data_IF_325169328436
#
_entry.id   IF_325169328436
#
_cell.length_a   1.000
_cell.length_b   1.000
_cell.length_c   1.000
_cell.angle_alpha   90.00
_cell.angle_beta   90.00
_cell.angle_gamma   90.00
#
_symmetry.space_group_name_H-M   'P 1'
#
loop_
_entity.id
_entity.type
_entity.pdbx_description
1 polymer ?
#
# COMPACT_ATOMS: atom_id res chain seq x y z
N UNK A 1 14.51 -18.85 3.07
CA UNK A 1 13.84 -18.13 1.49
C UNK A 1 12.44 -18.00 2.24
N UNK A 2 12.13 -16.65 1.93
CA UNK A 2 10.31 -16.46 2.37
C UNK A 2 9.43 -17.13 1.65
N UNK A 3 9.17 -17.14 0.38
CA UNK A 3 8.72 -18.30 -0.68
C UNK A 3 8.62 -19.57 -0.22
N UNK A 4 9.28 -20.31 0.19
CA UNK A 4 9.70 -21.78 0.88
C UNK A 4 8.47 -21.62 2.07
N UNK A 5 8.14 -20.75 3.02
CA UNK A 5 7.58 -20.63 4.03
C UNK A 5 6.01 -20.64 3.84
N UNK A 6 6.07 -18.98 2.95
CA UNK A 6 4.55 -19.03 2.86
C UNK A 6 3.85 -19.28 1.39
N UNK A 7 4.98 -19.38 0.35
CA UNK A 7 3.97 -19.64 -0.69
C UNK A 7 4.38 -21.12 -1.58
N UNK A 8 4.73 -22.08 -0.61
CA UNK A 8 5.42 -23.24 -1.50
C UNK A 8 4.26 -23.92 -1.91
N UNK A 9 4.89 -23.98 -3.13
CA UNK A 9 4.06 -24.50 -4.16
C UNK A 9 3.22 -23.63 -5.52
N UNK A 10 3.22 -22.62 -4.66
CA UNK A 10 1.99 -21.25 -5.19
C UNK A 10 2.81 -20.40 -5.97
N UNK A 11 4.26 -20.00 -5.45
CA UNK A 11 5.03 -18.87 -5.86
C UNK A 11 6.11 -19.77 -5.97
N UNK A 12 6.71 -19.35 -7.35
CA UNK A 12 8.36 -19.58 -7.54
C UNK A 12 9.64 -19.12 -8.56
N UNK A 13 10.54 -18.78 -7.83
CA UNK A 13 11.48 -18.11 -8.43
C UNK A 13 12.25 -19.16 -9.40
N UNK A 14 11.92 -18.49 -10.68
CA UNK A 14 12.55 -19.40 -11.51
C UNK A 14 13.81 -19.11 -12.67
N UNK A 15 14.79 -18.90 -11.89
CA UNK A 15 15.84 -17.92 -12.36
C UNK A 15 15.76 -16.32 -11.80
N UNK A 16 17.40 -15.74 -11.51
CA UNK A 16 17.33 -14.52 -11.26
C UNK A 16 16.06 -13.60 -11.25
N UNK A 17 15.60 -13.62 -12.41
CA UNK A 17 14.55 -12.44 -13.35
C UNK A 17 13.12 -12.71 -13.56
N UNK A 18 12.61 -14.27 -12.79
CA UNK A 18 11.56 -14.28 -13.42
C UNK A 18 10.70 -15.19 -12.22
N UNK A 19 10.31 -14.84 -11.56
CA UNK A 19 8.67 -14.98 -10.86
C UNK A 19 7.78 -15.68 -11.88
N UNK A 20 7.43 -16.60 -11.14
CA UNK A 20 5.88 -17.67 -11.78
C UNK A 20 5.32 -17.65 -10.31
N UNK A 21 4.00 -17.37 -10.57
CA UNK A 21 2.69 -17.59 -9.14
C UNK A 21 1.48 -18.43 -10.00
N UNK A 22 0.98 -19.28 -9.29
CA UNK A 22 0.30 -20.63 -9.75
C UNK A 22 -1.22 -20.13 -9.00
N UNK A 23 -2.03 -19.85 -9.80
CA UNK A 23 -3.40 -19.54 -9.24
C UNK A 23 -4.31 -20.86 -9.55
N UNK A 24 -5.64 -21.04 -8.95
CA UNK A 24 -6.45 -21.34 -9.65
C UNK A 24 -6.71 -21.29 -10.99
N UNK A 25 -6.72 -20.08 -11.82
CA UNK A 25 -6.86 -19.82 -12.90
C UNK A 25 -5.72 -19.99 -13.86
N UNK A 26 -4.04 -20.49 -13.47
CA UNK A 26 -3.50 -20.80 -13.88
C UNK A 26 -2.04 -19.90 -13.67
N UNK A 27 -1.37 -20.32 -14.42
CA UNK A 27 0.06 -19.67 -13.75
C UNK A 27 0.99 -18.41 -14.78
N UNK A 28 1.00 -17.29 -14.20
CA UNK A 28 1.26 -15.97 -13.92
C UNK A 28 2.77 -16.19 -14.18
N UNK A 29 3.53 -15.19 -14.94
CA UNK A 29 4.67 -14.73 -14.95
C UNK A 29 5.16 -13.41 -14.96
N UNK A 30 5.74 -13.50 -13.59
CA UNK A 30 6.08 -11.68 -13.77
C UNK A 30 8.33 -11.70 -14.28
N UNK A 31 8.48 -10.81 -15.37
CA UNK A 31 9.60 -11.16 -15.64
C UNK A 31 10.63 -9.55 -15.27
N UNK A 32 11.56 -9.50 -14.69
CA UNK A 32 12.29 -8.32 -14.63
C UNK A 32 12.92 -7.89 -15.61
N UNK A 33 12.61 -6.63 -15.70
CA UNK A 33 13.77 -5.87 -16.67
C UNK A 33 14.56 -5.26 -16.66
N UNK A 34 16.47 -4.84 -17.55
CA UNK A 34 17.27 -4.73 -17.47
C UNK A 34 17.40 -3.05 -16.66
N UNK A 35 18.23 -2.02 -16.56
CA UNK A 35 19.20 -3.13 -15.84
C UNK A 35 19.01 -3.77 -14.79
N UNK A 36 19.54 -4.77 -14.30
CA UNK A 36 19.56 -5.62 -13.20
C UNK A 36 19.78 -5.39 -11.88
N UNK A 37 21.02 -5.01 -11.91
CA UNK A 37 22.23 -5.02 -11.17
C UNK A 37 22.02 -2.79 -10.42
N UNK A 38 21.50 -1.90 -10.85
CA UNK A 38 21.44 -0.79 -10.85
C UNK A 38 19.49 -0.95 -9.81
N UNK A 39 19.83 -0.25 -8.66
CA UNK A 39 19.01 -0.19 -7.72
C UNK A 39 17.59 0.38 -8.06
N UNK A 40 17.79 1.26 -8.98
CA UNK A 40 16.91 2.63 -8.94
C UNK A 40 16.47 2.34 -10.36
N UNK A 41 17.04 1.76 -11.16
CA UNK A 41 16.86 1.46 -12.84
C UNK A 41 15.91 0.10 -13.02
N UNK A 42 15.37 0.22 -14.24
CA UNK A 42 14.41 -1.57 -14.32
C UNK A 42 13.75 -1.68 -13.62
N UNK A 43 13.24 -2.81 -14.29
CA UNK A 43 12.09 -3.55 -13.27
C UNK A 43 12.38 -4.81 -12.15
N UNK A 44 11.68 -4.69 -11.03
CA UNK A 44 11.88 -6.09 -9.84
C UNK A 44 10.67 -6.30 -9.48
N UNK A 45 10.56 -7.79 -9.28
CA UNK A 45 9.41 -8.34 -8.72
C UNK A 45 9.70 -9.29 -7.66
N UNK A 46 9.50 -8.77 -6.11
CA UNK A 46 9.43 -9.73 -5.56
C UNK A 46 8.37 -10.47 -4.75
N UNK A 47 8.61 -11.73 -4.03
CA UNK A 47 7.62 -11.61 -3.56
C UNK A 47 7.31 -11.61 -1.96
N UNK A 48 6.57 -10.81 -1.36
CA UNK A 48 6.46 -10.34 -0.05
C UNK A 48 5.46 -10.81 0.52
N UNK A 49 4.12 -11.92 0.29
CA UNK A 49 3.44 -12.60 1.32
C UNK A 49 2.24 -12.56 0.82
N UNK A 50 1.94 -14.05 1.57
CA UNK A 50 0.88 -14.93 0.65
C UNK A 50 -0.26 -14.86 1.93
N UNK A 51 -1.09 -13.96 1.90
CA UNK A 51 -2.25 -14.28 2.94
C UNK A 51 -4.01 -14.28 3.22
N UNK A 52 -4.81 -15.44 3.39
CA UNK A 52 -6.16 -15.14 2.87
C UNK A 52 -6.44 -15.66 1.59
N UNK A 53 -5.88 -15.79 0.97
CA UNK A 53 -6.47 -16.35 -0.51
C UNK A 53 -5.74 -15.25 -1.82
N UNK A 54 -4.69 -14.30 -1.00
CA UNK A 54 -3.93 -13.40 -1.81
C UNK A 54 -2.66 -13.16 -1.76
N UNK A 55 -1.46 -12.88 -2.59
CA UNK A 55 -0.24 -12.51 -3.07
C UNK A 55 0.00 -11.59 -3.49
N UNK A 56 0.67 -10.35 -2.43
CA UNK A 56 1.46 -9.60 -2.84
C UNK A 56 2.60 -9.78 -3.29
N UNK A 57 3.09 -9.20 -4.20
CA UNK A 57 4.09 -8.96 -5.28
C UNK A 57 4.81 -7.44 -5.33
N UNK A 58 5.82 -6.93 -4.67
CA UNK A 58 6.23 -5.87 -4.46
C UNK A 58 7.04 -5.53 -6.44
N UNK A 59 6.81 -4.42 -6.39
CA UNK A 59 7.61 -4.06 -7.77
C UNK A 59 8.24 -2.98 -7.22
N UNK A 60 9.42 -2.78 -7.83
CA UNK A 60 10.41 -1.56 -8.00
C UNK A 60 10.81 -1.45 -9.27
N UNK A 61 10.05 -0.02 -9.57
CA UNK A 61 10.06 0.42 -11.18
C UNK A 61 10.56 1.94 -11.22
N UNK A 62 12.17 1.96 -11.28
CA UNK A 62 12.98 3.50 -11.96
C UNK A 62 12.34 4.46 -10.85
N UNK A 63 12.10 3.95 -9.38
CA UNK A 63 12.16 4.68 -7.95
C UNK A 63 10.47 4.93 -7.82
N UNK A 64 9.60 4.00 -8.23
CA UNK A 64 8.27 3.83 -7.67
C UNK A 64 8.91 2.46 -7.04
N UNK A 65 7.96 2.50 -5.65
CA UNK A 65 7.93 1.39 -4.96
C UNK A 65 6.64 1.09 -4.43
N UNK A 66 5.91 -0.08 -5.29
CA UNK A 66 5.10 -0.64 -5.68
C UNK A 66 4.66 -1.88 -5.63
N UNK A 67 3.22 -2.39 -6.02
CA UNK A 67 2.91 -3.80 -6.10
C UNK A 67 1.73 -4.38 -6.75
N UNK A 68 1.74 -5.79 -7.26
CA UNK A 68 0.57 -5.90 -7.35
C UNK A 68 -0.06 -7.38 -6.23
N UNK A 69 -1.75 -7.62 -6.33
CA UNK A 69 -1.75 -7.57 -5.21
C UNK A 69 -2.93 -9.32 -6.36
N UNK A 70 -2.65 -10.24 -6.40
CA UNK A 70 -3.30 -11.45 -7.08
C UNK A 70 -4.09 -12.47 -6.50
N UNK A 71 -5.42 -12.23 -6.96
CA UNK A 71 -6.47 -13.43 -6.07
C UNK A 71 -6.24 -14.56 -6.99
N UNK A 72 -6.29 -15.69 -5.56
CA UNK A 72 -5.55 -16.79 -5.47
C UNK A 72 -6.53 -17.81 -6.30
N UNK A 73 -7.97 -17.51 -6.25
CA UNK A 73 -9.08 -18.23 -6.40
C UNK A 73 -9.81 -17.34 -8.22
N UNK A 74 -9.43 -16.04 -8.51
CA UNK A 74 -9.61 -15.69 -9.80
C UNK A 74 -8.34 -15.75 -10.90
N UNK A 75 -7.21 -15.45 -10.47
CA UNK A 75 -6.35 -15.56 -10.36
C UNK A 75 -5.74 -13.50 -11.28
N UNK A 76 -6.98 -12.82 -10.56
CA UNK A 76 -6.88 -11.19 -11.18
C UNK A 76 -5.48 -10.51 -10.27
N UNK A 77 -4.78 -10.20 -11.67
CA UNK A 77 -4.11 -8.80 -11.05
C UNK A 77 -4.28 -7.95 -10.48
N UNK A 78 -4.69 -7.18 -9.24
CA UNK A 78 -4.66 -5.66 -9.16
C UNK A 78 -3.72 -4.95 -8.68
N UNK A 79 -3.78 -3.67 -8.15
CA UNK A 79 -3.07 -3.02 -7.73
C UNK A 79 -3.08 -3.50 -5.88
N UNK A 80 -1.27 -3.07 -5.71
CA UNK A 80 -1.40 -4.09 -4.41
C UNK A 80 0.09 -3.16 -3.23
N UNK A 81 0.18 -2.04 -4.02
CA UNK A 81 1.71 -1.18 -3.29
C UNK A 81 2.58 -2.25 -2.80
N UNK A 82 3.38 -1.64 -1.91
CA UNK A 82 4.21 -2.29 -1.12
C UNK A 82 3.83 -2.91 0.34
N UNK A 83 2.35 -3.10 0.89
CA UNK A 83 1.52 -3.64 1.53
C UNK A 83 0.54 -3.24 1.27
N UNK A 84 -0.64 -4.31 1.88
CA UNK A 84 -2.16 -3.94 1.72
C UNK A 84 -2.61 -4.44 3.23
N UNK A 85 -3.78 -3.67 3.56
CA UNK A 85 -4.28 -3.82 4.26
C UNK A 85 -5.70 -4.09 4.18
N UNK A 86 -6.00 -5.11 4.07
CA UNK A 86 -7.29 -5.56 3.96
C UNK A 86 -8.60 -5.31 5.12
N UNK A 87 -10.52 -4.29 4.83
CA UNK A 87 -11.37 -4.62 5.70
C UNK A 87 -11.15 -6.12 6.18
N UNK A 88 -12.03 -5.81 7.31
CA UNK A 88 -12.39 -7.17 7.70
C UNK A 88 -13.42 -7.86 7.37
N UNK A 89 -14.13 -7.51 6.33
CA UNK A 89 -15.39 -7.51 5.69
C UNK A 89 -14.81 -7.92 4.47
N UNK A 90 -13.41 -7.78 3.85
CA UNK A 90 -13.42 -7.88 2.76
C UNK A 90 -13.70 -7.97 1.13
N UNK A 91 -14.52 -6.18 1.46
CA UNK A 91 -15.02 -5.08 0.61
C UNK A 91 -14.21 -4.17 0.29
N UNK A 92 -12.90 -3.97 0.92
CA UNK A 92 -12.11 -2.77 0.64
C UNK A 92 -10.57 -3.25 1.26
N UNK A 93 -9.36 -2.53 0.49
CA UNK A 93 -8.27 -2.76 1.24
C UNK A 93 -7.38 -1.66 0.74
N UNK A 94 -6.56 -0.97 1.81
CA UNK A 94 -5.61 -0.08 1.66
C UNK A 94 -4.36 -0.78 1.22
N UNK A 95 -4.13 0.05 0.58
CA UNK A 95 -2.58 -0.32 -0.27
C UNK A 95 -1.72 0.81 -0.07
N UNK A 96 -0.21 1.08 0.04
CA UNK A 96 0.42 1.79 0.13
C UNK A 96 1.60 1.89 -0.91
N UNK A 97 2.06 3.00 -1.11
CA UNK A 97 2.88 3.28 -2.04
C UNK A 97 4.00 3.99 -2.25
N UNK A 98 5.50 4.03 -2.53
CA UNK A 98 6.28 5.22 -2.12
C UNK A 98 6.90 5.22 -3.15
N UNK A 99 6.99 6.83 -3.71
CA UNK A 99 8.33 7.20 -5.12
C UNK A 99 9.88 7.65 -3.99
N UNK A 100 10.28 7.16 -4.85
CA UNK A 100 11.49 7.99 -4.47
C UNK A 100 11.46 9.63 -4.58
N UNK A 101 12.03 10.30 -3.84
CA UNK A 101 11.98 11.74 -3.28
C UNK A 101 10.89 12.26 -2.90
N UNK A 102 9.88 11.24 -2.65
CA UNK A 102 8.45 11.89 -1.72
C UNK A 102 8.42 11.91 -0.60
N UNK A 103 8.22 13.05 0.08
CA UNK A 103 8.28 13.26 1.91
C UNK A 103 7.02 11.95 2.57
N UNK A 104 6.61 11.19 1.77
CA UNK A 104 5.32 10.36 2.43
C UNK A 104 4.77 9.37 1.04
N UNK A 105 4.19 8.29 1.95
CA UNK A 105 3.62 7.26 1.13
C UNK A 105 2.03 7.70 0.71
N UNK A 106 2.00 7.25 -0.72
CA UNK A 106 0.45 7.50 -1.17
C UNK A 106 0.08 6.10 -1.07
N UNK A 107 -1.82 6.70 -0.28
CA UNK A 107 -2.52 5.73 0.39
C UNK A 107 -3.45 5.97 -0.90
N UNK A 108 -3.70 4.76 -1.21
CA UNK A 108 -4.98 4.21 -2.11
C UNK A 108 -5.76 3.34 -1.36
N UNK A 109 -7.08 3.65 -1.19
CA UNK A 109 -8.21 2.42 -0.72
C UNK A 109 -8.84 2.17 -2.10
N UNK A 110 -9.42 0.76 -1.97
CA UNK A 110 -9.69 0.13 -3.47
C UNK A 110 -10.96 -0.83 -2.45
N UNK A 111 -11.97 -0.96 -3.41
CA UNK A 111 -12.75 -1.64 -3.26
C UNK A 111 -12.29 -3.25 -3.77
N UNK A 112 -12.79 -4.16 -3.32
CA UNK A 112 -11.96 -5.43 -3.91
C UNK A 112 -12.30 -5.72 -5.06
N UNK A 113 -12.76 -5.31 -6.11
CA UNK A 113 -12.86 -5.50 -7.44
C UNK A 113 -11.62 -4.15 -8.32
N UNK A 114 -11.29 -3.90 -7.42
CA UNK A 114 -9.54 -3.19 -8.59
C UNK A 114 -10.20 -1.46 -8.29
N UNK A 115 -11.27 -1.00 -7.88
CA UNK A 115 -11.93 0.21 -8.62
C UNK A 115 -11.63 1.61 -7.03
N UNK A 116 -10.39 2.17 -7.64
CA UNK A 116 -10.16 3.48 -6.25
C UNK A 116 -11.50 3.87 -5.52
N UNK A 117 -11.84 4.23 -4.13
CA UNK A 117 -12.70 4.22 -3.43
C UNK A 117 -11.80 5.63 -2.79
N UNK A 118 -10.47 5.67 -2.43
CA UNK A 118 -10.31 7.04 -2.11
C UNK A 118 -8.59 7.20 -2.51
N UNK A 119 -7.91 8.31 -2.78
CA UNK A 119 -6.19 8.28 -2.68
C UNK A 119 -5.87 9.22 -2.09
N UNK A 120 -5.16 9.03 -1.68
CA UNK A 120 -4.43 10.57 -0.85
C UNK A 120 -2.54 10.27 -0.09
N UNK A 121 -1.90 10.98 0.71
CA UNK A 121 -1.16 10.81 0.74
C UNK A 121 -1.42 10.59 2.54
N UNK A 122 -0.43 10.21 3.21
CA UNK A 122 0.11 9.71 4.50
C UNK A 122 0.00 10.92 5.43
N UNK A 123 -0.20 11.55 4.93
CA UNK A 123 0.09 13.12 5.83
C UNK A 123 -0.86 14.40 5.54
N UNK A 124 -1.45 15.30 5.98
CA UNK A 124 -2.12 16.19 5.73
C UNK A 124 -0.92 17.56 5.45
N UNK A 125 -1.01 18.19 4.28
CA UNK A 125 -0.13 19.42 4.43
C UNK A 125 -0.75 20.62 4.84
N UNK A 126 0.15 21.62 5.72
CA UNK A 126 -0.21 22.69 6.07
C UNK A 126 -1.03 23.61 4.67
N UNK A 127 -1.62 24.57 5.16
CA UNK A 127 -2.97 25.95 4.36
C UNK A 127 -1.94 26.01 3.10
N UNK A 128 -0.53 26.40 3.79
CA UNK A 128 0.68 27.09 2.78
C UNK A 128 1.46 26.24 1.70
N UNK A 129 1.06 24.75 1.88
CA UNK A 129 1.27 23.87 1.08
C UNK A 129 2.99 23.24 0.88
N UNK A 130 3.99 23.64 1.77
CA UNK A 130 5.04 23.58 1.53
C UNK A 130 5.52 22.54 2.50
N UNK A 131 5.07 22.15 3.54
CA UNK A 131 4.99 21.30 4.73
C UNK A 131 4.19 20.35 5.02
N UNK A 132 4.46 18.92 5.43
CA UNK A 132 3.59 18.19 6.28
C UNK A 132 3.15 18.91 7.60
N UNK A 133 2.01 19.23 7.89
CA UNK A 133 1.40 19.79 9.21
C UNK A 133 1.29 18.66 9.88
N UNK A 134 0.45 17.20 9.48
CA UNK A 134 0.05 16.18 10.27
C UNK A 134 0.29 14.39 9.52
N UNK A 135 1.41 13.92 10.55
CA UNK A 135 1.52 12.51 10.22
C UNK A 135 0.85 11.52 10.17
N UNK A 136 0.31 11.31 9.24
CA UNK A 136 -0.84 10.04 9.60
C UNK A 136 0.16 8.05 9.50
N UNK A 137 -0.19 7.48 10.87
CA UNK A 137 0.72 6.19 10.80
C UNK A 137 -0.59 5.18 11.49
N UNK A 138 0.20 3.66 10.89
CA UNK A 138 -0.21 2.55 11.28
C UNK A 138 -2.09 2.68 11.18
N UNK A 139 -2.47 2.69 10.22
CA UNK A 139 -3.71 2.63 9.56
C UNK A 139 -4.45 1.10 10.07
N UNK A 140 -5.54 1.32 10.45
CA UNK A 140 -6.45 -0.22 10.39
C UNK A 140 -7.73 -0.02 10.07
N UNK A 141 -8.36 -1.35 9.68
CA UNK A 141 -9.44 -0.92 9.59
C UNK A 141 -10.80 -1.26 10.61
N UNK A 142 -11.46 -1.52 11.33
CA UNK A 142 -12.04 -1.09 12.18
C UNK A 142 -13.21 -1.88 12.08
N UNK A 143 -13.98 -2.99 12.36
CA UNK A 143 -14.72 -4.11 12.32
C UNK A 143 -16.32 -3.15 11.86
N UNK A 144 -17.13 -1.98 11.67
CA UNK A 144 -17.48 -1.49 11.37
C UNK A 144 -17.39 -1.19 9.87
N UNK A 145 -16.10 -1.38 8.84
CA UNK A 145 -15.31 -0.99 7.72
C UNK A 145 -14.85 -0.03 8.16
N UNK A 146 -15.22 1.08 8.86
CA UNK A 146 -14.22 2.94 8.83
C UNK A 146 -12.32 2.28 8.65
N UNK A 147 -11.90 2.78 7.84
CA UNK A 147 -10.31 3.01 8.46
C UNK A 147 -10.25 4.12 8.96
N UNK A 148 -9.24 3.91 10.40
CA UNK A 148 -8.66 5.41 11.20
C UNK A 148 -6.99 4.69 10.48
N UNK A 149 -6.17 5.88 11.38
CA UNK A 149 -4.93 5.98 11.77
C UNK A 149 -4.69 7.09 13.00
N UNK A 150 -3.14 6.91 13.23
CA UNK A 150 -2.31 7.57 14.16
C UNK A 150 -2.19 8.49 13.76
N UNK A 151 -2.47 9.83 14.22
CA UNK A 151 -2.30 11.60 13.19
C UNK A 151 -1.13 11.54 14.94
N UNK A 152 0.11 12.32 14.32
CA UNK A 152 0.90 13.09 14.81
C UNK A 152 1.12 14.49 14.05
N UNK A 153 1.27 15.40 15.09
CA UNK A 153 1.73 16.76 14.77
C UNK A 153 3.03 16.76 14.39
N UNK A 154 3.55 17.11 12.86
CA UNK A 154 4.97 17.61 12.18
C UNK A 154 6.00 18.41 13.57
N UNK A 155 5.84 19.55 13.36
CA UNK A 155 5.94 20.08 14.75
C UNK A 155 5.90 19.65 16.57
N UNK A 156 5.12 18.66 16.73
CA UNK A 156 5.26 17.78 18.28
C UNK A 156 5.14 16.45 18.05
N UNK A 157 5.82 15.72 18.08
CA UNK A 157 5.90 14.36 18.30
C UNK A 157 4.88 13.83 19.45
N UNK A 158 4.68 14.20 20.53
CA UNK A 158 3.56 13.75 21.78
C UNK A 158 2.25 14.24 21.60
N UNK A 159 1.98 14.91 20.56
CA UNK A 159 0.66 15.32 20.32
C UNK A 159 0.22 14.90 18.76
N UNK A 160 -0.62 13.57 19.53
CA UNK A 160 -0.93 12.45 19.00
C UNK A 160 -2.61 12.24 19.31
N UNK A 161 -3.48 11.86 18.20
CA UNK A 161 -4.55 11.43 17.96
C UNK A 161 -5.16 10.32 16.55
N UNK A 162 -6.33 9.70 17.19
CA UNK A 162 -6.26 9.14 16.58
C UNK A 162 -8.01 9.59 14.98
N UNK A 163 -7.23 9.25 14.01
CA UNK A 163 -8.05 10.11 12.68
C UNK A 163 -9.22 9.02 12.18
N UNK A 164 -10.11 9.59 11.56
CA UNK A 164 -10.90 8.14 10.52
C UNK A 164 -11.14 9.38 9.30
N UNK A 165 -10.96 8.19 8.28
CA UNK A 165 -11.23 8.57 6.87
C UNK A 165 -12.43 8.80 6.66
N UNK A 166 -13.44 9.99 6.81
CA UNK A 166 -14.84 10.16 6.30
C UNK A 166 -15.28 10.48 5.29
N UNK A 167 -16.07 10.42 4.68
CA UNK A 167 -16.58 11.24 3.82
C UNK A 167 -18.19 12.13 4.12
N UNK A 168 -17.88 13.44 3.31
CA UNK A 168 -18.53 14.71 3.98
C UNK A 168 -18.68 15.37 2.87
N UNK A 169 -20.29 15.65 2.57
CA UNK A 169 -20.51 16.26 1.47
C UNK A 169 -20.40 15.61 -0.04
N UNK A 170 -20.29 14.38 0.07
CA UNK A 170 -19.25 13.37 -0.90
C UNK A 170 -17.83 13.67 -1.72
N UNK A 171 -17.12 14.18 -0.55
CA UNK A 171 -15.99 14.43 -0.57
C UNK A 171 -14.98 13.79 0.68
N UNK A 172 -14.18 12.79 0.44
CA UNK A 172 -13.26 12.00 1.71
C UNK A 172 -12.73 13.09 2.11
N UNK A 173 -12.53 12.46 3.75
CA UNK A 173 -11.31 13.83 4.42
C UNK A 173 -11.07 12.89 5.86
N UNK A 174 -9.89 13.13 6.20
CA UNK A 174 -10.06 12.82 7.48
C UNK A 174 -10.22 13.64 8.28
N UNK A 175 -10.57 13.12 9.41
CA UNK A 175 -11.35 13.89 10.91
C UNK A 175 -11.08 12.81 12.08
N UNK A 176 -11.08 13.53 13.01
CA UNK A 176 -11.51 15.10 13.38
C UNK A 176 -9.93 15.89 13.16
N UNK A 177 -9.92 16.48 12.40
CA UNK A 177 -8.64 17.67 12.05
C UNK A 177 -8.42 18.47 14.02
N UNK A 178 -7.28 18.55 14.06
CA UNK A 178 -6.50 19.16 15.11
C UNK A 178 -5.50 20.19 14.81
N UNK A 179 -5.80 21.52 15.27
CA UNK A 179 -5.11 22.35 15.55
C UNK A 179 -3.06 21.53 15.81
N UNK A 180 -1.75 21.81 14.84
CA UNK A 180 -0.87 21.49 15.68
C UNK A 180 -0.12 22.87 16.09
N UNK A 181 0.57 22.58 17.05
CA UNK A 181 1.08 24.22 17.30
C UNK A 181 2.25 24.54 16.23
N UNK A 182 2.30 25.89 16.24
CA UNK A 182 3.92 26.52 15.37
C UNK A 182 4.65 25.26 15.63
N UNK A 183 5.63 25.35 14.59
CA UNK A 183 6.94 24.88 14.28
C UNK A 183 7.53 26.69 16.13
N UNK A 184 8.70 25.83 16.62
CA UNK A 184 9.54 26.61 17.50
C UNK A 184 10.82 27.18 16.34
#
# INVERSE_FOLDING_TARGET
>A
MRINRLASGVVARKGAHLLKVTTKAGVQTFKDKPPYDEPLDGVHHYFCDRKEGFILIKVEDGGEFTGKLIDEQTGTVMKGGESVLFSEDRRAYLASEHGDGLDGDVWTIYAVNGQVSWTGYNFISAPDQSYRYVDLGMPAWMPNGELVASATCASDENRKWKMKLVKNNGQWDWAPRKKCPASK
#
